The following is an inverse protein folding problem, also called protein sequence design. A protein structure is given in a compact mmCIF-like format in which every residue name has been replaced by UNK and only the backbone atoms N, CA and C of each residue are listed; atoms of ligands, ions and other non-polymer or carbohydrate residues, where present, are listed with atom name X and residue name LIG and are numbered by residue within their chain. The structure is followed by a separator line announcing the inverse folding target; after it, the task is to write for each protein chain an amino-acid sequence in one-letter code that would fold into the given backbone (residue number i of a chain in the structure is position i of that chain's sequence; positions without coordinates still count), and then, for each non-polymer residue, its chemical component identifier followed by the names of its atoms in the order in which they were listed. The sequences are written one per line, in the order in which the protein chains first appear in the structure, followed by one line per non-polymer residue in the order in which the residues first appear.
data_IF_194113058740
#
_entry.id   IF_194113058740
#
_cell.length_a   1.000
_cell.length_b   1.000
_cell.length_c   1.000
_cell.angle_alpha   90.00
_cell.angle_beta   90.00
_cell.angle_gamma   90.00
#
_symmetry.space_group_name_H-M   'P 1'
#
loop_
_entity.id
_entity.type
_entity.pdbx_description
1 polymer ?
#
# COMPACT_ATOMS: atom_id res chain seq x y z
N UNK A 1 -25.01 -5.72 20.58
CA UNK A 1 -25.29 -5.18 22.07
C UNK A 1 -25.67 -6.79 23.24
N UNK A 2 -26.87 -7.21 22.37
CA UNK A 2 -27.83 -8.58 22.98
C UNK A 2 -26.79 -9.63 22.86
N UNK A 3 -26.27 -10.09 22.15
CA UNK A 3 -25.05 -11.30 22.29
C UNK A 3 -24.07 -10.99 22.78
N UNK A 4 -23.65 -9.88 23.37
CA UNK A 4 -22.39 -9.52 24.17
C UNK A 4 -22.81 -9.45 25.76
N UNK A 5 -24.02 -9.18 25.90
CA UNK A 5 -24.66 -9.00 27.37
C UNK A 5 -24.75 -10.26 27.47
N UNK A 6 -25.04 -11.37 26.61
CA UNK A 6 -25.33 -12.39 26.57
C UNK A 6 -24.36 -13.69 26.56
N UNK A 7 -23.14 -12.93 26.16
CA UNK A 7 -22.01 -13.34 26.09
C UNK A 7 -21.02 -13.39 27.29
N UNK A 8 -21.33 -11.99 27.97
CA UNK A 8 -20.76 -11.80 29.46
C UNK A 8 -21.70 -12.39 30.40
N UNK A 9 -23.29 -12.52 30.58
CA UNK A 9 -23.51 -12.98 31.66
C UNK A 9 -23.26 -14.50 31.97
N UNK A 10 -22.94 -15.73 30.39
CA UNK A 10 -22.29 -17.31 30.85
C UNK A 10 -21.02 -17.15 32.09
N UNK A 11 -20.45 -15.72 32.51
CA UNK A 11 -19.15 -15.23 33.72
C UNK A 11 -20.24 -15.67 34.89
N UNK A 12 -21.49 -15.03 34.61
CA UNK A 12 -22.16 -14.95 36.14
C UNK A 12 -22.31 -13.58 36.57
N UNK A 13 -23.61 -13.20 37.61
CA UNK A 13 -23.62 -11.93 37.76
C UNK A 13 -22.68 -11.30 38.30
N UNK A 14 -21.34 -11.49 38.81
CA UNK A 14 -20.42 -10.49 39.09
C UNK A 14 -19.51 -10.36 38.08
N UNK A 15 -19.48 -11.59 37.34
CA UNK A 15 -18.81 -10.77 36.17
C UNK A 15 -19.17 -9.97 35.02
N UNK A 16 -20.46 -10.00 34.76
CA UNK A 16 -21.63 -9.08 34.34
C UNK A 16 -21.97 -7.61 34.71
N UNK A 17 -21.78 -7.70 36.05
CA UNK A 17 -21.02 -6.23 36.21
C UNK A 17 -19.75 -5.73 36.60
N UNK A 18 -19.02 -6.66 36.46
CA UNK A 18 -17.59 -6.35 36.27
C UNK A 18 -17.20 -5.82 34.77
N UNK A 19 -18.17 -6.24 33.62
CA UNK A 19 -18.16 -6.17 32.44
C UNK A 19 -18.85 -4.76 32.17
N UNK A 20 -20.29 -4.53 32.49
CA UNK A 20 -20.79 -3.51 32.57
C UNK A 20 -20.03 -2.12 33.35
N UNK A 21 -20.10 -1.97 34.13
CA UNK A 21 -19.27 -0.71 35.65
C UNK A 21 -17.90 -0.88 34.40
N UNK A 22 -17.16 -1.78 33.47
CA UNK A 22 -16.16 -1.37 33.02
C UNK A 22 -16.37 -0.89 31.86
N UNK A 23 -17.43 -0.30 31.73
CA UNK A 23 -17.82 0.82 30.15
C UNK A 23 -18.34 1.80 30.49
N UNK A 24 -18.52 2.98 29.48
CA UNK A 24 -18.70 4.01 29.78
C UNK A 24 -20.07 3.96 30.22
N UNK A 25 -20.42 4.88 31.56
CA UNK A 25 -21.41 5.50 31.89
C UNK A 25 -23.03 5.94 30.84
N UNK A 26 -22.75 6.63 29.94
CA UNK A 26 -23.24 7.20 29.20
C UNK A 26 -23.66 6.01 28.27
N UNK A 27 -23.25 5.11 27.60
CA UNK A 27 -22.89 4.11 27.08
C UNK A 27 -24.07 2.41 27.61
N UNK A 28 -23.67 2.27 28.83
CA UNK A 28 -24.83 1.74 29.78
C UNK A 28 -25.99 2.25 29.73
N UNK A 29 -25.85 3.66 29.87
CA UNK A 29 -27.42 4.46 30.59
C UNK A 29 -28.11 4.02 28.96
N UNK A 30 -27.77 4.10 27.98
CA UNK A 30 -28.24 4.05 26.64
C UNK A 30 -28.71 2.89 26.25
N UNK A 31 -27.99 1.83 26.99
CA UNK A 31 -28.42 0.30 26.91
C UNK A 31 -29.77 0.60 27.91
N UNK A 32 -29.50 0.61 29.05
CA UNK A 32 -30.55 0.29 30.22
C UNK A 32 -32.13 1.01 29.80
N UNK A 33 -31.99 2.23 28.93
CA UNK A 33 -33.36 3.48 28.40
C UNK A 33 -33.81 2.90 27.25
N UNK A 34 -33.38 1.54 26.85
CA UNK A 34 -34.06 0.37 25.38
C UNK A 34 -35.09 -0.59 26.50
N UNK A 35 -34.31 -0.65 28.04
CA UNK A 35 -35.29 -1.84 28.43
C UNK A 35 -35.76 -1.39 30.08
N UNK A 36 -35.45 0.16 30.37
CA UNK A 36 -36.36 0.42 31.46
C UNK A 36 -36.14 2.08 31.50
N UNK A 37 -37.57 2.52 32.35
CA UNK A 37 -37.65 3.78 32.58
C UNK A 37 -37.10 3.82 34.33
N UNK A 38 -36.66 4.72 34.63
CA UNK A 38 -36.53 5.44 35.95
C UNK A 38 -37.34 6.29 36.37
N UNK A 39 -37.87 6.16 37.87
CA UNK A 39 -38.94 7.17 38.33
C UNK A 39 -38.56 7.51 39.52
N UNK A 40 -38.58 8.70 40.02
CA UNK A 40 -38.52 9.66 40.70
C UNK A 40 -38.98 9.43 42.38
N UNK A 41 -39.37 9.04 43.75
CA UNK A 41 -40.29 8.59 44.22
C UNK A 41 -40.40 10.18 44.96
N UNK A 42 -39.57 11.37 44.92
CA UNK A 42 -39.83 12.58 45.60
C UNK A 42 -40.13 13.21 44.43
N UNK A 43 -40.58 12.99 43.40
CA UNK A 43 -41.24 13.89 42.10
C UNK A 43 -42.39 13.64 42.19
N UNK A 44 -43.19 14.93 42.47
CA UNK A 44 -44.92 14.84 42.23
C UNK A 44 -45.59 14.53 41.32
N UNK A 45 -44.77 14.95 40.05
CA UNK A 45 -44.85 14.87 38.75
C UNK A 45 -45.05 13.68 37.93
N UNK A 46 -44.24 12.79 38.59
CA UNK A 46 -43.76 11.52 37.72
C UNK A 46 -44.55 10.08 38.70
N UNK A 47 -46.09 10.22 38.47
CA UNK A 47 -46.65 9.18 38.99
C UNK A 47 -46.58 8.13 37.79
N UNK A 48 -46.18 6.57 37.67
CA UNK A 48 -45.98 6.27 37.20
C UNK A 48 -47.34 5.42 36.67
N UNK A 49 -47.73 5.07 35.26
CA UNK A 49 -49.07 4.66 34.86
C UNK A 49 -49.03 3.09 34.20
N UNK A 50 -48.02 2.32 35.00
CA UNK A 50 -48.24 1.19 34.11
C UNK A 50 -48.14 -0.25 35.26
N UNK A 51 -48.84 -1.14 35.64
CA UNK A 51 -49.13 -2.32 36.65
C UNK A 51 -47.77 -2.51 37.51
N UNK A 52 -48.28 -2.95 38.68
CA UNK A 52 -47.36 -2.96 39.84
C UNK A 52 -45.89 -4.47 39.33
N UNK A 53 -46.50 -4.86 38.40
CA UNK A 53 -45.71 -6.30 38.15
C UNK A 53 -44.35 -5.97 37.10
N UNK A 54 -44.55 -4.65 36.89
CA UNK A 54 -43.70 -4.21 36.17
C UNK A 54 -42.19 -3.65 36.81
N UNK A 55 -42.50 -3.09 38.17
CA UNK A 55 -41.58 -2.35 39.12
C UNK A 55 -40.67 -3.11 39.91
N UNK A 56 -39.60 -2.80 39.49
CA UNK A 56 -38.56 -3.13 40.46
C UNK A 56 -37.98 -1.89 41.70
N UNK A 57 -37.77 -2.07 42.57
CA UNK A 57 -37.73 -1.16 44.03
C UNK A 57 -36.56 -1.19 44.72
N UNK A 58 -34.94 -0.92 44.68
CA UNK A 58 -33.85 -1.46 45.29
C UNK A 58 -33.85 -0.13 46.44
N UNK A 59 -34.19 1.03 46.57
CA UNK A 59 -34.50 1.80 47.32
C UNK A 59 -35.29 2.59 47.55
N UNK A 60 -35.47 3.93 48.80
CA UNK A 60 -35.93 4.68 48.73
C UNK A 60 -36.56 5.85 48.06
N UNK A 61 -35.52 6.02 46.75
CA UNK A 61 -35.28 7.26 45.85
C UNK A 61 -35.80 6.85 44.57
N UNK A 62 -35.97 5.73 43.89
CA UNK A 62 -35.84 5.32 42.59
C UNK A 62 -37.06 3.95 42.68
N UNK A 63 -37.45 4.08 41.09
CA UNK A 63 -38.49 3.49 41.04
C UNK A 63 -38.26 2.94 39.87
N UNK A 64 -38.07 1.71 39.21
CA UNK A 64 -37.67 1.30 37.74
C UNK A 64 -38.68 0.64 37.25
N UNK A 65 -39.11 0.91 36.24
CA UNK A 65 -40.24 0.76 35.43
C UNK A 65 -39.49 -0.25 34.06
N UNK A 66 -40.21 -1.63 34.31
CA UNK A 66 -39.34 -2.31 33.09
C UNK A 66 -40.50 -2.15 31.46
N UNK A 67 -39.79 -1.33 30.59
CA UNK A 67 -40.79 -1.31 29.37
C UNK A 67 -40.43 -2.22 28.43
N UNK A 68 -39.30 -3.58 28.48
CA UNK A 68 -38.93 -4.44 27.60
C UNK A 68 -38.76 -5.48 28.44
N UNK A 69 -39.57 -6.79 28.22
CA UNK A 69 -39.21 -7.85 28.66
C UNK A 69 -39.01 -9.01 27.73
N UNK A 70 -37.58 -9.67 27.69
CA UNK A 70 -36.49 -10.29 27.43
C UNK A 70 -35.52 -11.21 27.50
N UNK A 71 -35.20 -11.99 26.94
CA UNK A 71 -34.23 -12.84 27.96
C UNK A 71 -32.90 -12.24 27.99
N UNK A 72 -32.41 -11.01 27.71
CA UNK A 72 -31.78 -9.67 28.17
C UNK A 72 -32.37 -9.06 29.48
N UNK A 73 -33.49 -8.52 29.64
CA UNK A 73 -34.24 -8.10 30.78
C UNK A 73 -33.69 -8.71 32.09
N UNK A 74 -33.60 -9.84 32.47
CA UNK A 74 -33.03 -10.52 33.75
C UNK A 74 -31.57 -10.50 33.87
N UNK A 75 -31.19 -10.18 33.01
CA UNK A 75 -29.48 -9.73 33.09
C UNK A 75 -29.26 -8.83 33.50
N UNK A 76 -29.79 -7.91 33.00
CA UNK A 76 -30.02 -6.33 33.38
C UNK A 76 -30.40 -6.01 34.90
N UNK A 77 -31.71 -6.81 35.27
CA UNK A 77 -31.61 -6.54 36.46
C UNK A 77 -30.87 -6.85 37.65
N UNK A 78 -30.36 -8.54 37.22
CA UNK A 78 -29.32 -8.64 38.10
C UNK A 78 -27.85 -8.08 38.17
N UNK A 79 -27.59 -7.51 36.63
CA UNK A 79 -26.60 -6.21 37.07
C UNK A 79 -27.01 -5.11 37.87
N UNK A 80 -28.57 -4.69 37.65
CA UNK A 80 -28.67 -3.17 38.63
C UNK A 80 -28.33 -3.79 40.23
N UNK A 81 -29.11 -5.07 40.65
CA UNK A 81 -29.01 -5.38 41.93
C UNK A 81 -27.42 -6.02 42.66
N UNK A 82 -26.80 -5.96 41.61
CA UNK A 82 -25.38 -5.79 41.44
C UNK A 82 -24.49 -5.03 41.92
N UNK A 83 -24.80 -3.77 41.02
CA UNK A 83 -24.43 -2.72 40.98
C UNK A 83 -25.33 -1.76 42.33
N UNK A 84 -25.95 -1.97 42.54
CA UNK A 84 -26.46 -1.66 43.69
C UNK A 84 -25.91 -1.72 44.86
N UNK A 85 -25.80 -3.35 45.35
CA UNK A 85 -24.97 -3.83 46.61
C UNK A 85 -23.42 -3.95 46.55
N UNK A 86 -22.86 -3.29 45.14
CA UNK A 86 -21.35 -3.35 44.93
C UNK A 86 -21.22 -1.94 45.20
N UNK A 87 -21.88 -0.62 44.55
CA UNK A 87 -21.28 0.44 44.21
C UNK A 87 -22.40 1.41 44.02
N UNK A 88 -23.04 1.83 45.42
CA UNK A 88 -24.37 2.75 45.38
C UNK A 88 -24.40 4.19 44.66
N UNK A 89 -22.58 4.29 44.57
CA UNK A 89 -23.08 5.85 43.93
C UNK A 89 -22.81 5.62 42.40
N UNK A 90 -22.19 4.84 41.83
CA UNK A 90 -21.96 4.21 40.65
C UNK A 90 -24.01 3.94 40.39
N UNK A 91 -24.13 3.10 41.39
CA UNK A 91 -26.08 2.81 40.93
C UNK A 91 -26.63 4.26 40.27
N UNK A 92 -26.67 5.20 41.89
CA UNK A 92 -27.03 6.16 41.79
C UNK A 92 -27.21 6.73 40.72
N UNK A 93 -25.90 7.78 40.69
CA UNK A 93 -25.59 7.83 39.30
C UNK A 93 -25.87 7.63 37.67
N UNK A 94 -26.20 6.24 37.62
CA UNK A 94 -26.41 5.37 36.58
C UNK A 94 -28.59 5.71 36.74
N UNK A 95 -28.86 5.48 37.66
CA UNK A 95 -30.08 6.16 37.61
C UNK A 95 -31.14 7.63 37.32
N UNK A 96 -30.05 8.63 37.65
CA UNK A 96 -29.97 9.91 37.67
C UNK A 96 -29.87 10.36 36.15
N UNK A 97 -28.71 9.57 35.64
CA UNK A 97 -28.78 9.48 34.32
C UNK A 97 -29.44 8.81 33.39
N UNK A 98 -29.93 7.87 33.73
CA UNK A 98 -31.10 7.63 32.94
C UNK A 98 -32.40 8.26 33.09
N UNK A 99 -32.61 8.84 34.05
CA UNK A 99 -34.20 9.73 34.27
C UNK A 99 -33.90 11.13 33.77
N UNK A 100 -32.97 11.62 33.77
CA UNK A 100 -32.00 12.89 33.13
C UNK A 100 -31.99 13.24 31.93
N UNK A 101 -30.75 12.51 31.34
CA UNK A 101 -29.65 12.31 30.77
C UNK A 101 -30.85 12.44 28.95
N UNK A 102 -30.43 13.34 28.51
CA UNK A 102 -30.72 13.59 27.16
C UNK A 102 -30.22 12.37 26.14
N UNK A 103 -31.06 11.62 25.72
CA UNK A 103 -30.10 10.53 24.51
C UNK A 103 -29.50 11.24 23.85
N UNK A 104 -29.65 12.04 23.10
CA UNK A 104 -28.98 12.69 21.68
C UNK A 104 -26.91 13.24 22.69
N UNK A 105 -27.22 13.77 23.59
CA UNK A 105 -25.85 13.92 24.00
C UNK A 105 -25.20 12.82 24.94
N UNK A 106 -26.16 12.23 25.11
CA UNK A 106 -25.03 10.68 25.48
C UNK A 106 -24.78 9.44 24.62
N UNK A 107 -25.49 9.79 23.33
CA UNK A 107 -24.57 9.32 22.27
C UNK A 107 -23.56 9.66 21.62
N UNK A 108 -23.51 11.15 21.70
CA UNK A 108 -22.32 12.07 21.55
C UNK A 108 -21.38 11.89 22.34
N UNK A 109 -21.70 11.60 23.40
CA UNK A 109 -20.64 11.54 24.66
C UNK A 109 -20.06 10.00 24.70
N UNK A 110 -20.78 8.99 24.47
CA UNK A 110 -20.45 7.60 23.98
C UNK A 110 -19.46 8.04 22.73
N UNK A 111 -20.22 8.46 21.86
CA UNK A 111 -19.11 8.55 20.41
C UNK A 111 -17.56 8.71 21.37
N UNK A 112 -17.57 10.35 21.53
CA UNK A 112 -16.13 10.90 21.76
C UNK A 112 -15.28 10.30 22.73
N UNK A 113 -15.91 9.67 24.16
CA UNK A 113 -15.08 8.60 24.96
C UNK A 113 -14.35 7.49 23.96
N UNK A 114 -15.46 6.51 23.48
CA UNK A 114 -14.78 5.63 21.88
C UNK A 114 -14.04 6.03 21.48
N UNK A 115 -14.19 7.11 20.96
CA UNK A 115 -13.13 7.78 19.59
C UNK A 115 -11.86 8.03 20.29
N UNK A 116 -12.18 8.79 21.39
CA UNK A 116 -10.64 9.54 22.27
C UNK A 116 -9.89 7.87 22.40
N UNK A 117 -10.28 6.94 23.23
CA UNK A 117 -9.74 5.47 23.76
C UNK A 117 -9.23 4.78 22.05
N UNK A 118 -10.30 4.64 21.34
CA UNK A 118 -9.53 4.21 20.16
C UNK A 118 -8.29 4.85 19.74
N UNK A 119 -8.16 6.47 19.46
CA UNK A 119 -7.25 7.01 19.40
C UNK A 119 -5.73 6.98 20.08
N UNK A 120 -6.14 6.75 21.61
CA UNK A 120 -4.90 6.44 21.99
C UNK A 120 -4.43 5.05 21.89
N UNK A 121 -5.32 4.31 21.29
CA UNK A 121 -4.87 2.97 20.67
C UNK A 121 -4.01 2.82 19.68
N UNK A 122 -4.21 4.24 18.98
CA UNK A 122 -3.73 4.06 17.58
C UNK A 122 -4.49 4.21 16.25
N UNK A 123 -5.88 4.26 16.58
CA UNK A 123 -7.30 3.88 15.78
C UNK A 123 -7.80 5.59 15.52
N UNK A 124 -7.16 6.73 15.38
CA UNK A 124 -7.70 7.83 15.09
C UNK A 124 -9.39 7.62 14.00
N UNK A 125 -9.32 8.66 13.90
CA UNK A 125 -10.72 8.56 12.58
C UNK A 125 -10.32 8.50 11.86
N UNK A 126 -11.03 8.44 10.77
CA UNK A 126 -10.98 7.73 9.32
C UNK A 126 -10.09 9.17 8.38
N UNK A 127 -10.56 9.82 8.25
CA UNK A 127 -10.16 11.45 7.60
C UNK A 127 -8.40 11.42 8.76
N UNK A 128 -8.11 11.68 9.77
CA UNK A 128 -7.42 11.80 10.74
C UNK A 128 -5.97 10.96 10.27
N UNK A 129 -6.66 9.58 9.95
CA UNK A 129 -5.91 8.34 9.40
C UNK A 129 -5.65 8.85 7.84
N UNK A 130 -6.34 8.68 7.06
CA UNK A 130 -5.35 9.16 5.65
C UNK A 130 -4.55 10.63 5.47
N UNK A 131 -4.34 11.06 7.01
CA UNK A 131 -3.77 12.40 7.01
C UNK A 131 -2.18 11.85 6.68
N UNK A 132 -2.00 10.37 7.21
CA UNK A 132 -0.88 9.92 6.93
C UNK A 132 -0.29 9.24 5.49
N UNK A 133 -1.62 9.51 4.65
CA UNK A 133 -1.04 9.39 3.40
C UNK A 133 -0.51 10.41 2.38
N UNK A 134 -0.57 11.65 2.79
CA UNK A 134 -0.78 13.20 2.71
C UNK A 134 0.85 13.17 2.18
N UNK A 135 1.18 14.28 1.01
CA UNK A 135 2.25 14.28 0.34
C UNK A 135 3.15 15.06 0.77
N UNK A 136 4.12 14.57 1.56
CA UNK A 136 5.25 16.18 1.66
C UNK A 136 5.99 16.12 0.82
N UNK A 137 7.04 17.10 0.67
CA UNK A 137 8.23 17.27 -0.40
C UNK A 137 9.34 16.80 0.20
N UNK A 138 9.80 15.57 -0.13
CA UNK A 138 11.14 15.01 -0.07
C UNK A 138 11.97 15.40 0.12
N UNK A 139 12.38 16.77 -0.45
CA UNK A 139 13.59 18.04 -0.63
C UNK A 139 13.80 18.93 0.72
N UNK A 140 12.30 19.25 0.89
CA UNK A 140 12.21 20.00 2.36
C UNK A 140 12.17 18.82 3.65
N UNK A 141 12.14 18.06 3.40
CA UNK A 141 12.29 16.95 4.95
C UNK A 141 12.59 17.22 6.15
N UNK A 142 13.71 17.78 5.66
CA UNK A 142 15.09 18.06 7.21
C UNK A 142 14.20 19.36 7.29
N UNK A 143 13.99 20.55 6.66
CA UNK A 143 13.62 21.62 7.16
C UNK A 143 12.14 21.05 8.12
N UNK A 144 11.14 20.32 7.63
CA UNK A 144 9.83 20.14 8.02
C UNK A 144 9.66 19.58 9.41
N UNK A 145 11.10 18.48 9.67
CA UNK A 145 11.13 17.80 10.66
C UNK A 145 11.56 18.55 11.72
N UNK A 146 12.45 19.29 11.29
CA UNK A 146 13.10 20.37 12.42
C UNK A 146 11.63 21.45 13.17
N UNK A 147 10.23 21.21 13.18
CA UNK A 147 9.83 22.03 12.98
C UNK A 147 8.78 21.34 14.29
N UNK A 148 9.40 19.67 14.78
CA UNK A 148 8.81 19.20 15.53
C UNK A 148 9.78 18.70 16.45
N UNK A 149 8.81 18.51 17.84
CA UNK A 149 9.92 17.92 19.01
C UNK A 149 10.84 16.63 18.82
N UNK A 150 12.06 16.32 18.69
CA UNK A 150 12.68 14.86 18.43
C UNK A 150 11.79 14.24 19.77
N UNK A 151 11.21 12.85 19.36
CA UNK A 151 11.10 11.76 20.15
C UNK A 151 11.88 11.47 21.25
N UNK A 152 11.72 11.43 22.47
CA UNK A 152 12.60 11.08 23.53
C UNK A 152 12.66 9.63 23.66
N UNK A 153 14.06 8.62 22.73
CA UNK A 153 14.12 7.80 22.89
C UNK A 153 14.52 6.57 23.93
N UNK A 154 15.47 7.84 24.50
CA UNK A 154 16.82 7.26 25.05
C UNK A 154 16.90 7.68 26.60
N UNK A 155 15.74 8.18 27.37
CA UNK A 155 15.63 8.98 28.78
C UNK A 155 14.72 8.42 29.05
N UNK A 156 14.17 7.41 29.30
CA UNK A 156 12.88 6.19 30.19
C UNK A 156 12.97 5.52 30.98
N UNK A 157 13.01 5.62 32.75
CA UNK A 157 13.58 4.47 33.38
C UNK A 157 12.50 3.98 33.86
N UNK A 158 12.22 2.99 33.24
CA UNK A 158 11.55 1.96 33.55
C UNK A 158 9.39 1.75 33.85
N UNK A 159 8.91 2.65 33.91
CA UNK A 159 7.42 3.18 34.54
C UNK A 159 6.31 3.58 33.37
N UNK A 160 6.52 3.70 32.64
CA UNK A 160 5.37 3.74 31.65
C UNK A 160 4.51 2.27 31.30
N UNK A 161 3.20 2.70 32.07
CA UNK A 161 2.48 1.26 31.84
C UNK A 161 2.08 1.18 29.77
N UNK A 162 2.39 0.33 28.79
CA UNK A 162 2.61 0.33 27.59
C UNK A 162 1.66 -0.64 27.32
N UNK A 163 1.40 -0.55 26.06
CA UNK A 163 0.31 -1.17 24.83
C UNK A 163 0.83 -2.73 25.25
N UNK A 164 0.55 -3.55 24.65
CA UNK A 164 0.93 -4.89 24.16
C UNK A 164 2.01 -5.44 23.03
N UNK A 165 3.10 -6.02 22.99
CA UNK A 165 4.16 -6.62 22.14
C UNK A 165 2.91 -6.81 21.19
N UNK A 166 2.40 -6.46 20.06
CA UNK A 166 1.89 -6.85 19.05
C UNK A 166 2.04 -6.54 17.90
N UNK A 167 3.49 -6.84 17.25
CA UNK A 167 3.79 -6.93 15.65
C UNK A 167 4.81 -8.61 15.43
N UNK A 168 3.97 -8.74 14.82
CA UNK A 168 5.07 -10.00 14.34
C UNK A 168 5.75 -9.62 13.12
N UNK A 169 6.75 -9.66 13.00
CA UNK A 169 8.01 -9.33 12.47
C UNK A 169 8.18 -10.77 11.02
N UNK A 170 7.51 -10.02 9.78
CA UNK A 170 7.82 -10.94 8.68
C UNK A 170 9.40 -11.28 8.39
N UNK A 171 9.48 -12.18 8.34
CA UNK A 171 10.83 -12.81 7.65
C UNK A 171 11.85 -11.77 6.52
N UNK A 172 10.75 -11.47 5.70
CA UNK A 172 11.16 -10.60 5.08
C UNK A 172 11.55 -9.34 5.25
N UNK A 173 11.61 -8.59 6.28
CA UNK A 173 11.38 -7.30 7.18
C UNK A 173 12.79 -7.83 7.91
N UNK A 174 13.22 -8.84 8.20
CA UNK A 174 14.91 -8.91 9.25
C UNK A 174 16.12 -8.74 8.35
N UNK A 175 15.83 -8.63 7.08
CA UNK A 175 17.44 -7.70 6.56
C UNK A 175 17.02 -6.53 6.30
N UNK A 176 16.06 -5.49 6.59
CA UNK A 176 15.88 -4.39 5.83
C UNK A 176 17.24 -3.06 6.91
N UNK A 177 17.32 -2.02 6.50
CA UNK A 177 17.95 -1.26 7.20
C UNK A 177 17.15 -0.39 8.21
N UNK A 178 16.36 -0.65 8.18
CA UNK A 178 15.23 -0.42 9.28
C UNK A 178 15.38 -1.49 10.48
N UNK A 179 15.08 -2.70 10.53
CA UNK A 179 15.33 -3.07 11.43
C UNK A 179 16.81 -3.78 12.28
N UNK A 180 17.79 -3.23 11.07
CA UNK A 180 18.87 -3.32 11.30
C UNK A 180 19.36 -2.30 12.14
N UNK A 181 19.04 -1.21 11.83
CA UNK A 181 19.16 -0.12 12.66
C UNK A 181 18.96 0.38 14.10
N UNK A 182 17.32 -0.45 14.55
CA UNK A 182 16.75 -0.52 15.54
C UNK A 182 17.38 -1.26 16.14
N UNK A 183 18.10 -2.67 15.96
CA UNK A 183 18.92 -3.54 16.86
C UNK A 183 19.83 -3.06 17.02
N UNK A 184 20.45 -2.51 15.99
CA UNK A 184 22.12 -2.23 16.47
C UNK A 184 22.41 -0.67 16.84
N UNK A 185 21.32 0.34 17.41
CA UNK A 185 21.12 1.64 17.80
C UNK A 185 20.11 2.16 18.53
N UNK A 186 19.66 0.96 19.35
CA UNK A 186 18.88 0.87 20.55
C UNK A 186 18.85 0.10 21.64
N UNK A 187 19.13 -0.05 22.91
CA UNK A 187 18.69 -0.31 24.20
C UNK A 187 17.34 -1.33 23.95
N UNK A 188 16.83 -1.98 25.39
CA UNK A 188 15.80 -2.71 24.60
C UNK A 188 14.45 -2.06 24.99
N UNK A 189 14.48 -0.36 25.83
CA UNK A 189 13.62 0.35 26.36
C UNK A 189 13.18 1.10 24.85
N UNK A 190 14.35 1.60 23.92
CA UNK A 190 14.00 2.35 22.57
C UNK A 190 13.45 1.52 21.64
N UNK A 191 13.97 0.51 21.63
CA UNK A 191 13.49 -0.93 20.94
C UNK A 191 11.87 -1.23 21.14
N UNK A 192 11.50 -0.80 22.52
CA UNK A 192 10.19 -1.19 22.70
C UNK A 192 9.47 0.04 22.43
N UNK A 193 10.00 1.64 22.52
CA UNK A 193 9.12 2.53 22.29
C UNK A 193 8.90 3.00 20.64
N UNK A 194 9.95 2.15 19.71
CA UNK A 194 10.02 2.21 18.28
C UNK A 194 8.59 1.25 17.81
N UNK A 195 8.89 -0.16 18.35
CA UNK A 195 7.77 -0.91 18.15
C UNK A 195 7.01 -0.32 18.50
N UNK A 196 6.19 0.68 19.55
CA UNK A 196 5.49 0.57 20.31
C UNK A 196 4.47 1.94 19.57
N UNK A 197 5.57 2.89 18.44
CA UNK A 197 5.27 3.81 17.61
C UNK A 197 4.99 3.02 16.32
N UNK A 198 5.67 2.06 15.61
CA UNK A 198 5.37 1.76 14.37
C UNK A 198 3.85 0.65 14.93
N UNK A 199 3.47 0.50 15.79
CA UNK A 199 2.69 -0.59 16.24
C UNK A 199 0.79 0.89 15.95
N UNK A 200 1.12 2.09 16.21
CA UNK A 200 0.39 3.17 15.68
C UNK A 200 0.46 3.70 14.77
N UNK A 201 1.42 3.57 14.28
CA UNK A 201 1.53 3.97 12.72
C UNK A 201 0.87 3.15 11.75
N UNK A 202 0.73 1.42 12.26
CA UNK A 202 0.07 0.26 11.60
C UNK A 202 -1.33 0.23 11.66
N UNK A 203 -1.47 0.61 13.19
CA UNK A 203 -3.27 0.95 13.46
C UNK A 203 -3.66 2.25 12.99
N UNK A 204 -3.00 3.02 12.43
CA UNK A 204 -3.77 4.30 11.61
C UNK A 204 -3.56 3.89 10.52
N UNK A 205 -2.35 3.22 9.79
CA UNK A 205 -2.59 2.35 8.32
C UNK A 205 -3.73 1.66 7.96
N UNK A 206 -4.12 0.31 8.78
CA UNK A 206 -5.54 -0.01 8.83
C UNK A 206 -6.80 0.69 9.35
N UNK A 207 -6.78 1.39 9.61
CA UNK A 207 -8.09 2.86 9.84
C UNK A 207 -7.69 3.38 8.42
N UNK A 208 -6.98 4.22 7.64
CA UNK A 208 -7.29 4.42 6.54
C UNK A 208 -7.01 4.12 5.58
N UNK A 209 -6.77 2.95 5.32
CA UNK A 209 -7.37 1.64 4.30
C UNK A 209 -8.81 0.67 4.66
N UNK A 210 -9.10 1.23 5.94
CA UNK A 210 -10.87 0.56 5.92
C UNK A 210 -10.16 -1.20 5.80
N UNK A 211 -9.13 -1.66 6.66
CA UNK A 211 -8.80 -2.81 6.76
C UNK A 211 -10.05 -3.66 7.57
N UNK A 212 -10.54 -5.01 7.56
CA UNK A 212 -11.24 -5.98 8.41
C UNK A 212 -10.22 -6.17 9.46
N UNK A 213 -10.40 -5.55 10.60
CA UNK A 213 -9.64 -6.30 11.80
C UNK A 213 -9.51 -7.69 12.11
N UNK A 214 -10.80 -8.36 11.70
CA UNK A 214 -11.17 -9.90 11.75
C UNK A 214 -10.09 -10.34 10.51
N UNK A 215 -9.59 -9.67 9.54
CA UNK A 215 -9.13 -10.66 8.59
C UNK A 215 -7.29 -10.36 8.84
N UNK A 216 -6.64 -11.37 9.35
CA UNK A 216 -5.45 -11.73 10.23
C UNK A 216 -4.34 -11.39 9.05
N UNK A 217 -4.91 -12.20 7.50
CA UNK A 217 -3.65 -11.68 6.77
C UNK A 217 -3.90 -10.36 6.15
N UNK A 218 -4.77 -9.45 6.15
CA UNK A 218 -4.92 -8.77 5.56
C UNK A 218 -4.39 -7.26 6.62
N UNK A 219 -4.47 -7.73 8.06
CA UNK A 219 -3.86 -7.13 8.93
C UNK A 219 -2.24 -6.99 8.72
N UNK A 220 -1.47 -8.45 8.32
CA UNK A 220 -0.14 -8.98 8.26
C UNK A 220 -0.12 -7.51 7.18
N UNK A 221 -0.59 -7.69 6.14
CA UNK A 221 -0.62 -6.71 4.53
C UNK A 221 -0.43 -5.79 4.72
N UNK A 222 -1.07 -5.20 5.79
CA UNK A 222 -1.10 -3.82 6.11
C UNK A 222 0.31 -3.53 7.55
N UNK A 223 0.77 -4.30 8.16
CA UNK A 223 1.81 -4.04 8.66
C UNK A 223 3.23 -3.80 8.05
N UNK A 224 3.00 -4.81 7.16
CA UNK A 224 4.15 -5.34 6.20
C UNK A 224 4.22 -4.39 5.34
N UNK A 225 2.98 -3.30 5.02
CA UNK A 225 3.09 -2.14 4.35
C UNK A 225 3.93 -0.49 4.96
N UNK A 226 3.75 -0.79 6.17
CA UNK A 226 4.22 0.51 7.01
C UNK A 226 5.56 -0.14 7.68
N UNK A 227 5.91 -0.99 7.76
CA UNK A 227 7.37 -1.45 7.47
C UNK A 227 7.76 -0.78 6.57
N UNK A 228 7.42 -1.33 5.35
CA UNK A 228 8.20 -0.92 3.97
C UNK A 228 8.19 -0.01 3.07
N UNK A 229 7.64 1.36 3.91
CA UNK A 229 7.48 2.69 3.61
C UNK A 229 8.48 3.03 4.66
N UNK A 230 8.53 3.15 5.90
CA UNK A 230 9.87 3.36 6.75
C UNK A 230 10.90 2.61 6.61
N UNK A 231 11.16 1.49 6.30
CA UNK A 231 12.67 1.38 5.37
C UNK A 231 12.86 2.09 4.50
N UNK A 232 11.82 2.66 3.14
CA UNK A 232 11.83 3.53 2.04
C UNK A 232 12.50 4.45 2.72
N UNK A 233 11.56 5.12 3.64
CA UNK A 233 11.67 6.79 3.96
C UNK A 233 13.24 6.89 4.95
N UNK A 234 13.80 5.57 5.40
CA UNK A 234 14.92 5.69 6.29
C UNK A 234 16.46 5.08 4.88
N UNK A 235 15.82 4.59 4.17
CA UNK A 235 17.05 4.30 3.33
C UNK A 235 17.34 5.75 2.72
N UNK A 236 16.56 6.34 1.79
CA UNK A 236 16.62 7.81 1.46
C UNK A 236 17.86 8.67 2.08
N UNK A 237 17.14 8.78 3.89
CA UNK A 237 17.74 9.94 4.25
C UNK A 237 19.15 9.20 5.04
N UNK A 238 19.34 8.08 5.13
CA UNK A 238 20.64 7.32 5.46
C UNK A 238 21.43 7.30 4.44
N UNK A 239 20.91 7.21 2.78
CA UNK A 239 21.79 6.33 1.33
C UNK A 239 22.43 5.38 1.84
N UNK A 240 22.03 4.27 2.76
CA UNK A 240 22.58 2.78 3.07
C UNK A 240 23.44 2.66 4.23
N UNK A 241 23.87 4.36 5.08
CA UNK A 241 24.97 4.30 6.08
C UNK A 241 24.06 3.54 7.14
N UNK A 242 24.10 2.76 8.08
CA UNK A 242 24.06 2.68 9.37
C UNK A 242 24.07 3.73 10.17
N UNK A 243 25.18 4.27 10.58
CA UNK A 243 25.31 5.00 11.61
C UNK A 243 24.09 6.32 11.51
N UNK A 244 24.06 6.57 10.26
CA UNK A 244 22.75 7.93 9.81
C UNK A 244 21.51 7.28 9.92
N UNK A 245 21.66 5.98 9.67
CA UNK A 245 20.25 5.67 9.79
C UNK A 245 19.99 5.61 11.03
N UNK A 246 20.32 5.12 12.46
CA UNK A 246 20.38 5.22 13.66
C UNK A 246 19.91 6.73 14.09
N UNK A 247 20.66 7.38 13.51
CA UNK A 247 20.53 9.15 14.06
C UNK A 247 19.31 9.00 13.32
N UNK A 248 18.87 8.98 12.37
CA UNK A 248 17.47 9.66 11.81
C UNK A 248 16.59 8.78 12.46
N UNK A 249 16.36 7.64 12.86
CA UNK A 249 15.55 7.14 13.55
C UNK A 249 15.58 7.87 14.79
N UNK A 250 16.74 8.04 15.61
CA UNK A 250 16.83 8.51 16.82
C UNK A 250 15.97 10.01 16.99
N UNK A 251 15.97 10.95 15.74
CA UNK A 251 15.61 12.01 15.87
C UNK A 251 14.29 12.33 14.85
N UNK A 252 13.59 11.66 14.30
CA UNK A 252 11.79 11.40 13.80
C UNK A 252 10.84 10.84 14.11
N UNK A 253 9.77 11.12 14.29
CA UNK A 253 8.95 10.48 14.49
C UNK A 253 8.31 9.14 13.11
N UNK A 254 8.10 7.97 13.48
CA UNK A 254 7.88 7.33 12.78
C UNK A 254 6.88 7.66 11.30
N UNK A 255 5.37 8.30 11.82
CA UNK A 255 4.15 8.80 10.96
C UNK A 255 5.04 9.45 9.84
N UNK A 256 6.35 10.63 10.50
CA UNK A 256 6.71 11.64 9.37
C UNK A 256 7.67 10.89 8.37
N UNK A 257 8.28 9.80 9.17
CA UNK A 257 9.06 8.89 8.29
C UNK A 257 8.00 7.66 7.30
N UNK A 258 7.13 7.41 7.53
CA UNK A 258 6.16 6.80 6.96
C UNK A 258 5.48 7.83 5.77
N UNK A 259 5.59 9.28 6.13
CA UNK A 259 4.94 10.08 4.79
C UNK A 259 5.81 10.15 4.05
N UNK A 260 7.24 10.19 4.26
CA UNK A 260 8.58 10.54 3.47
C UNK A 260 8.10 9.21 2.24
N UNK A 261 8.18 7.95 3.23
CA UNK A 261 8.49 6.78 2.32
C UNK A 261 7.00 6.92 1.15
N UNK A 262 5.76 7.51 1.78
CA UNK A 262 4.38 7.20 0.65
C UNK A 262 5.08 8.18 -0.36
N UNK A 263 5.46 9.48 0.36
CA UNK A 263 5.83 10.69 -0.79
C UNK A 263 7.03 9.97 -1.94
N UNK A 264 8.17 9.57 -1.57
CA UNK A 264 9.19 9.14 -2.69
C UNK A 264 8.29 8.02 -3.94
N UNK A 265 7.34 7.11 -3.37
CA UNK A 265 6.20 6.50 -4.58
C UNK A 265 5.55 7.66 -4.79
N UNK A 266 4.92 8.61 -4.40
CA UNK A 266 4.06 9.72 -5.15
C UNK A 266 4.75 9.95 -5.99
N UNK A 267 6.24 10.88 -6.22
CA UNK A 267 6.78 11.53 -6.90
C UNK A 267 7.47 10.65 -8.12
N UNK A 268 7.28 8.75 -7.81
CA UNK A 268 7.43 8.25 -8.75
C UNK A 268 5.75 8.18 -10.09
N UNK A 269 5.38 8.21 -9.06
CA UNK A 269 3.86 8.01 -9.71
C UNK A 269 3.83 9.03 -10.88
N UNK A 270 3.77 10.48 -10.16
CA UNK A 270 4.10 11.74 -11.09
C UNK A 270 4.88 11.59 -12.36
N UNK A 271 6.13 11.25 -12.01
CA UNK A 271 7.00 10.89 -13.06
C UNK A 271 6.47 10.23 -14.14
N UNK A 272 5.68 9.06 -13.72
CA UNK A 272 5.03 8.64 -14.90
C UNK A 272 4.28 8.94 -15.30
N UNK A 273 3.24 9.23 -14.65
CA UNK A 273 2.43 9.98 -15.10
C UNK A 273 2.57 11.31 -16.55
N UNK A 274 3.69 12.40 -16.16
CA UNK A 274 4.25 12.80 -17.01
C UNK A 274 4.93 12.48 -18.32
N UNK A 275 5.48 11.30 -18.01
CA UNK A 275 6.14 11.07 -19.34
C UNK A 275 4.71 10.02 -19.93
N UNK A 276 3.53 9.41 -19.68
CA UNK A 276 2.66 8.76 -20.24
C UNK A 276 1.75 9.89 -21.06
N UNK A 277 2.01 11.20 -20.78
CA UNK A 277 1.32 12.48 -21.14
C UNK A 277 2.64 12.70 -22.43
N UNK A 278 3.99 12.53 -22.49
CA UNK A 278 4.62 12.65 -23.50
C UNK A 278 4.57 11.82 -24.53
N UNK A 279 4.00 10.45 -24.07
CA UNK A 279 3.65 9.79 -24.86
C UNK A 279 2.17 9.46 -25.40
N UNK A 280 1.69 10.69 -25.44
CA UNK A 280 0.00 11.39 -25.82
C UNK A 280 -0.72 10.50 -24.86
N UNK A 281 -0.76 9.82 -23.81
CA UNK A 281 -1.81 8.88 -23.91
C UNK A 281 -2.25 9.43 -22.16
N UNK A 282 -3.39 9.34 -21.66
CA UNK A 282 -4.15 9.47 -20.41
C UNK A 282 -3.49 8.51 -19.49
N UNK A 283 -3.44 8.94 -18.22
CA UNK A 283 -2.92 8.23 -16.85
C UNK A 283 -4.36 8.16 -15.93
N UNK A 284 -5.12 8.87 -16.56
CA UNK A 284 -6.61 8.44 -16.03
C UNK A 284 -7.24 7.10 -16.11
N UNK A 285 -6.65 6.48 -17.04
CA UNK A 285 -6.92 4.72 -17.42
C UNK A 285 -5.85 4.01 -17.50
N UNK A 286 -5.33 3.23 -16.28
CA UNK A 286 -4.75 2.32 -16.08
C UNK A 286 -4.97 1.06 -17.09
N UNK A 287 -4.73 1.48 -18.62
CA UNK A 287 -4.56 -0.10 -19.62
C UNK A 287 -3.53 0.10 -19.87
N UNK A 288 -3.21 -1.43 -19.64
CA UNK A 288 -1.83 -1.82 -20.19
C UNK A 288 -1.72 -0.85 -21.84
N UNK A 289 -0.22 -0.17 -21.89
CA UNK A 289 -0.32 0.16 -23.24
C UNK A 289 0.52 -1.14 -23.82
N UNK A 290 -0.44 -1.84 -24.64
CA UNK A 290 -0.33 -3.20 -25.21
C UNK A 290 1.00 -3.05 -26.22
N UNK A 291 1.16 -2.20 -26.71
CA UNK A 291 2.50 -1.65 -27.66
C UNK A 291 3.84 -1.92 -26.35
N UNK A 292 3.91 -1.30 -25.63
CA UNK A 292 5.02 -1.30 -24.70
C UNK A 292 5.34 -3.22 -24.70
N UNK A 293 6.80 -3.44 -24.96
CA UNK A 293 7.03 -4.42 -24.89
C UNK A 293 7.38 -4.67 -22.69
N UNK A 294 7.47 -6.40 -22.03
CA UNK A 294 8.10 -6.46 -21.13
C UNK A 294 9.66 -6.15 -20.45
N UNK A 295 9.88 -5.74 -19.41
CA UNK A 295 9.11 -5.33 -18.00
C UNK A 295 8.68 -4.10 -18.24
N UNK A 296 8.47 -3.07 -19.38
CA UNK A 296 7.75 -2.08 -19.06
C UNK A 296 7.01 -1.57 -19.30
N UNK A 297 5.96 -2.50 -19.97
CA UNK A 297 4.39 -2.23 -19.36
C UNK A 297 3.92 -2.74 -18.19
N UNK A 298 4.23 -3.88 -17.73
CA UNK A 298 4.40 -4.05 -16.36
C UNK A 298 4.87 -3.33 -15.28
N UNK A 299 5.71 -2.91 -15.55
CA UNK A 299 6.37 -1.48 -14.47
C UNK A 299 5.29 -0.35 -14.34
N UNK A 300 5.16 -0.13 -15.61
CA UNK A 300 4.40 1.47 -15.53
C UNK A 300 3.07 1.18 -15.26
N UNK A 301 2.20 0.11 -15.34
CA UNK A 301 1.00 0.21 -14.84
C UNK A 301 1.30 -0.24 -13.53
N UNK A 302 2.15 -1.02 -12.71
CA UNK A 302 2.47 -0.84 -11.34
C UNK A 302 3.13 0.72 -10.45
N UNK A 303 3.48 1.21 -11.11
CA UNK A 303 3.79 2.49 -10.38
C UNK A 303 2.21 3.73 -10.75
N UNK A 304 1.72 3.42 -11.98
CA UNK A 304 0.44 4.28 -12.45
C UNK A 304 -1.10 3.91 -11.08
N UNK A 305 -0.64 2.97 -10.59
CA UNK A 305 -1.49 2.48 -9.50
C UNK A 305 -1.66 3.74 -8.68
N UNK A 306 -3.15 4.13 -8.04
CA UNK A 306 -3.51 4.53 -6.58
C UNK A 306 -2.45 4.47 -5.53
N UNK A 307 -2.26 2.99 -5.21
CA UNK A 307 -0.47 3.38 -4.65
C UNK A 307 0.28 2.06 -5.33
N UNK A 308 1.54 2.92 -5.86
CA UNK A 308 2.60 2.24 -6.74
C UNK A 308 3.26 1.08 -6.12
N UNK A 309 2.94 0.30 -6.90
CA UNK A 309 3.18 -1.20 -6.85
C UNK A 309 4.57 -1.25 -7.71
N UNK A 310 5.46 -2.11 -7.23
CA UNK A 310 6.91 -2.69 -8.05
C UNK A 310 6.58 -3.92 -8.35
N UNK A 311 6.83 -4.14 -10.13
CA UNK A 311 6.93 -4.90 -10.93
C UNK A 311 8.18 -6.06 -10.16
N UNK A 312 8.06 -7.04 -9.62
CA UNK A 312 9.11 -8.20 -9.43
C UNK A 312 9.96 -8.95 -10.59
N UNK A 313 9.68 -8.40 -12.36
CA UNK A 313 10.56 -8.95 -12.95
C UNK A 313 11.56 -7.90 -12.97
N UNK A 314 11.51 -6.85 -12.63
CA UNK A 314 12.73 -6.08 -12.47
C UNK A 314 13.77 -6.11 -11.51
N UNK A 315 13.27 -7.61 -10.90
CA UNK A 315 14.71 -7.91 -9.83
C UNK A 315 15.27 -9.08 -10.72
N UNK A 316 16.58 -9.43 -9.90
CA UNK A 316 17.30 -10.51 -10.58
C UNK A 316 16.45 -11.81 -10.71
N UNK A 317 15.41 -11.71 -9.77
CA UNK A 317 14.91 -13.29 -9.21
C UNK A 317 13.66 -13.71 -10.40
N UNK A 318 13.49 -12.55 -11.15
CA UNK A 318 12.33 -12.65 -12.42
C UNK A 318 11.04 -13.27 -11.99
N UNK A 319 10.30 -12.38 -10.91
CA UNK A 319 9.46 -12.68 -10.18
C UNK A 319 8.39 -11.87 -10.71
N UNK A 320 7.03 -12.32 -11.72
CA UNK A 320 6.27 -11.82 -12.65
C UNK A 320 5.12 -11.10 -11.61
N UNK A 321 5.80 -11.16 -10.35
CA UNK A 321 4.46 -10.58 -9.01
C UNK A 321 4.26 -9.05 -8.99
N UNK A 322 3.40 -8.57 -8.95
CA UNK A 322 3.33 -6.82 -8.54
C UNK A 322 3.30 -6.50 -6.78
N UNK A 323 4.58 -6.53 -6.10
CA UNK A 323 4.65 -5.74 -4.56
C UNK A 323 4.64 -4.45 -4.18
N UNK A 324 4.27 -4.48 -3.11
CA UNK A 324 5.12 -3.40 -2.85
C UNK A 324 6.55 -2.93 -3.00
N UNK A 325 6.88 -2.11 -2.85
CA UNK A 325 8.26 -0.90 -2.86
C UNK A 325 8.91 -1.23 -0.93
N UNK A 326 9.71 -2.29 -1.09
CA UNK A 326 10.31 -2.43 0.03
C UNK A 326 11.85 -1.83 0.11
N UNK A 327 12.50 -1.10 -0.93
CA UNK A 327 13.25 -0.54 -0.25
C UNK A 327 13.99 0.37 -1.66
N UNK A 328 14.82 1.56 -1.56
CA UNK A 328 15.24 2.05 -2.22
C UNK A 328 15.63 1.99 -3.69
N UNK A 329 16.32 0.59 -3.46
CA UNK A 329 16.71 -0.12 -4.60
C UNK A 329 15.55 -0.64 -5.77
N UNK A 330 14.06 -0.54 -5.48
CA UNK A 330 13.07 -0.53 -6.07
C UNK A 330 12.69 0.55 -7.08
N UNK A 331 12.77 1.29 -6.14
CA UNK A 331 12.88 3.08 -6.62
C UNK A 331 13.78 3.26 -7.60
N UNK A 332 14.97 3.04 -7.63
CA UNK A 332 15.98 3.43 -8.70
C UNK A 332 15.92 2.29 -9.47
N UNK A 333 15.24 1.66 -9.70
CA UNK A 333 15.34 -0.08 -10.83
C UNK A 333 14.14 0.78 -11.18
N UNK A 334 12.99 1.07 -10.75
CA UNK A 334 11.52 1.88 -11.06
C UNK A 334 12.23 3.30 -12.37
N UNK A 335 12.82 4.01 -11.72
CA UNK A 335 13.33 5.50 -12.13
C UNK A 335 14.24 4.93 -13.39
N UNK A 336 15.22 3.68 -13.27
CA UNK A 336 15.63 3.32 -14.46
C UNK A 336 15.13 3.14 -15.46
N UNK A 337 13.54 2.48 -15.51
CA UNK A 337 12.54 1.96 -16.72
C UNK A 337 11.97 3.62 -16.95
N UNK A 338 11.69 4.41 -16.41
CA UNK A 338 11.44 5.49 -16.92
C UNK A 338 11.88 6.69 -17.55
N UNK A 339 13.61 6.58 -17.04
CA UNK A 339 14.21 6.62 -17.72
C UNK A 339 14.60 6.57 -19.16
N UNK A 340 14.96 5.17 -19.02
CA UNK A 340 14.60 4.35 -20.70
C UNK A 340 13.31 4.74 -21.58
N UNK A 341 12.69 4.42 -21.17
CA UNK A 341 10.71 4.86 -21.63
C UNK A 341 10.88 6.33 -22.10
N UNK A 342 11.86 7.53 -21.22
CA UNK A 342 11.56 8.62 -21.67
C UNK A 342 12.19 8.84 -23.07
N UNK A 343 13.29 8.46 -23.46
CA UNK A 343 14.00 8.02 -24.40
C UNK A 343 13.40 7.61 -25.63
N UNK A 344 12.65 6.79 -25.67
CA UNK A 344 12.31 5.54 -26.76
C UNK A 344 11.63 6.73 -27.91
N UNK A 345 10.44 7.58 -27.55
CA UNK A 345 9.92 8.69 -28.30
C UNK A 345 10.97 8.81 -29.43
N UNK A 346 12.42 9.57 -29.05
CA UNK A 346 13.11 10.32 -29.80
C UNK A 346 14.37 9.31 -30.74
N UNK A 347 14.05 7.77 -30.04
CA UNK A 347 14.85 6.45 -30.77
C UNK A 347 13.91 6.48 -31.19
N UNK A 348 12.64 6.54 -31.55
CA UNK A 348 11.79 5.67 -32.64
C UNK A 348 11.57 6.86 -33.86
N UNK A 349 11.80 8.47 -33.46
CA UNK A 349 11.89 9.26 -34.33
C UNK A 349 13.28 9.17 -35.22
N UNK A 350 13.92 9.01 -34.65
CA UNK A 350 15.98 9.20 -35.11
C UNK A 350 15.98 7.82 -35.88
N UNK A 351 15.48 6.42 -35.20
CA UNK A 351 15.67 5.64 -35.89
C UNK A 351 15.00 5.17 -37.25
N UNK A 352 13.80 5.34 -36.63
CA UNK A 352 12.75 4.88 -37.58
C UNK A 352 11.85 6.20 -38.43
N UNK A 353 11.79 6.78 -38.11
CA UNK A 353 11.12 7.97 -38.38
C UNK A 353 9.17 7.87 -38.05
N UNK A 354 9.42 7.36 -36.89
CA UNK A 354 7.65 7.12 -36.15
C UNK A 354 7.80 8.27 -34.86
N UNK A 355 6.74 8.66 -35.06
CA UNK A 355 6.16 9.53 -33.97
C UNK A 355 5.20 8.91 -33.46
N UNK A 356 5.90 7.71 -32.26
CA UNK A 356 5.09 6.77 -31.55
C UNK A 356 4.03 7.98 -30.73
N UNK A 357 4.31 8.84 -30.08
CA UNK A 357 3.20 9.58 -29.03
C UNK A 357 2.56 9.79 -30.05
N UNK A 358 2.14 10.41 -31.36
CA UNK A 358 1.16 10.48 -32.27
C UNK A 358 -0.29 9.63 -32.44
N UNK A 359 -1.29 10.67 -31.72
CA UNK A 359 -2.28 10.16 -32.21
C UNK A 359 -2.69 8.80 -33.30
N UNK A 360 -1.89 9.44 -34.19
CA UNK A 360 -1.63 8.62 -36.21
C UNK A 360 -1.52 7.12 -35.70
N UNK A 361 -0.31 7.23 -35.13
CA UNK A 361 1.13 5.92 -34.67
C UNK A 361 -0.39 4.67 -33.89
N UNK A 362 -1.20 5.43 -32.88
CA UNK A 362 -1.97 4.61 -31.76
C UNK A 362 -3.16 4.23 -32.46
N UNK A 363 -3.49 4.98 -33.14
CA UNK A 363 -4.61 4.74 -34.46
C UNK A 363 -4.15 3.19 -35.18
N UNK A 364 -3.08 3.34 -36.00
CA UNK A 364 -2.66 2.19 -36.24
C UNK A 364 -2.44 0.83 -35.77
N UNK A 365 -2.11 1.16 -34.55
CA UNK A 365 -1.64 -0.07 -33.85
C UNK A 365 -2.89 -0.55 -33.06
N UNK A 366 -4.04 0.14 -33.28
CA UNK A 366 -5.38 -0.26 -32.10
C UNK A 366 -5.70 -1.35 -32.83
N UNK A 367 -5.76 -2.45 -31.57
CA UNK A 367 -6.71 -3.50 -32.01
C UNK A 367 -5.42 -4.79 -32.79
N UNK A 368 -4.07 -4.57 -33.00
CA UNK A 368 -2.82 -5.29 -32.98
C UNK A 368 -2.15 -5.68 -32.09
N UNK A 369 -1.69 -6.86 -31.85
CA UNK A 369 -0.48 -7.16 -31.19
C UNK A 369 1.04 -7.07 -31.74
N UNK A 370 0.95 -5.45 -31.51
CA UNK A 370 2.34 -5.15 -31.96
C UNK A 370 3.17 -4.67 -30.86
N UNK A 371 4.27 -4.67 -30.91
CA UNK A 371 5.11 -4.34 -29.54
C UNK A 371 6.22 -3.43 -30.46
N UNK A 372 6.83 -2.46 -30.00
CA UNK A 372 7.77 -1.85 -30.08
C UNK A 372 9.31 -2.51 -30.25
N UNK A 373 9.91 -3.42 -29.73
CA UNK A 373 10.99 -4.00 -29.91
C UNK A 373 10.78 -4.93 -31.14
N UNK A 374 9.45 -5.05 -31.76
CA UNK A 374 9.08 -5.87 -33.06
C UNK A 374 9.60 -4.69 -34.07
N UNK A 375 8.98 -3.52 -34.05
CA UNK A 375 9.03 -2.76 -34.72
C UNK A 375 10.63 -2.30 -35.13
N UNK A 376 11.37 -1.94 -34.21
CA UNK A 376 12.80 -1.63 -34.07
C UNK A 376 13.61 -2.85 -34.61
N UNK A 377 13.43 -3.78 -33.98
CA UNK A 377 14.27 -5.00 -34.81
C UNK A 377 13.63 -5.42 -36.36
N UNK A 378 12.98 -5.30 -36.71
CA UNK A 378 11.73 -5.57 -37.84
C UNK A 378 12.91 -4.51 -38.85
N UNK A 379 13.12 -3.01 -38.24
CA UNK A 379 13.68 -2.12 -38.98
C UNK A 379 14.85 -2.70 -39.00
N UNK A 380 15.88 -3.17 -38.11
CA UNK A 380 16.87 -2.79 -37.95
C UNK A 380 17.49 -3.86 -38.74
N UNK A 381 16.83 -5.04 -38.80
CA UNK A 381 17.02 -6.42 -39.53
C UNK A 381 16.68 -6.36 -41.21
N UNK A 382 16.09 -5.43 -41.18
CA UNK A 382 16.02 -4.77 -43.03
C UNK A 382 16.84 -4.09 -43.20
N UNK A 383 17.27 -3.18 -42.44
CA UNK A 383 17.94 -1.94 -42.89
C UNK A 383 19.73 -3.29 -42.95
N UNK A 384 20.06 -4.10 -42.43
CA UNK A 384 21.38 -5.44 -42.65
C UNK A 384 21.20 -5.78 -43.59
N UNK A 385 19.83 -6.37 -44.09
CA UNK A 385 19.82 -7.14 -45.24
C UNK A 385 19.89 -6.46 -46.47
N UNK A 386 20.28 -4.94 -46.71
CA UNK A 386 20.26 -3.75 -47.90
C UNK A 386 18.20 -3.49 -47.93
N UNK A 387 17.41 -3.78 -47.34
CA UNK A 387 16.40 -3.03 -47.58
C UNK A 387 16.24 -1.39 -47.69
N UNK A 388 15.85 -0.58 -48.38
CA UNK A 388 15.31 0.79 -48.40
C UNK A 388 14.49 1.50 -47.47
N UNK A 389 13.28 0.20 -46.85
CA UNK A 389 12.52 0.83 -46.49
C UNK A 389 11.91 0.24 -44.93
N UNK A 390 12.14 0.90 -43.90
CA UNK A 390 12.34 0.59 -42.59
C UNK A 390 11.29 0.09 -41.90
N UNK A 391 9.44 0.78 -42.59
CA UNK A 391 8.44 -0.25 -41.99
C UNK A 391 7.76 -1.10 -43.12
N UNK A 392 8.09 -2.66 -43.10
CA UNK A 392 7.40 -3.59 -43.79
C UNK A 392 8.14 -4.98 -43.10
N UNK A 393 6.65 -5.55 -42.77
CA UNK A 393 6.81 -6.95 -42.04
C UNK A 393 7.00 -7.65 -43.48
N UNK A 394 8.30 -8.76 -42.29
CA UNK A 394 9.05 -9.99 -43.45
C UNK A 394 8.24 -10.51 -44.13
N UNK A 395 8.49 -11.51 -44.69
CA UNK A 395 7.78 -12.69 -45.86
C UNK A 395 8.55 -13.73 -44.62
N UNK A 396 7.44 -14.98 -44.29
CA UNK A 396 7.61 -16.13 -43.96
C UNK A 396 8.90 -16.83 -44.26
N UNK A 397 8.98 -16.93 -45.56
CA UNK A 397 9.90 -17.76 -46.18
C UNK A 397 11.04 -16.92 -46.54
N UNK A 398 11.24 -16.07 -45.95
CA UNK A 398 12.25 -15.46 -46.06
C UNK A 398 13.30 -15.56 -44.23
N UNK A 399 12.65 -16.25 -43.15
CA UNK A 399 13.03 -16.50 -42.05
C UNK A 399 14.75 -17.03 -42.14
N UNK A 400 14.83 -18.09 -42.81
CA UNK A 400 16.07 -18.30 -42.89
C UNK A 400 17.02 -18.18 -43.17
N UNK A 401 16.84 -16.70 -44.39
CA UNK A 401 17.96 -15.71 -44.81
C UNK A 401 18.31 -14.91 -43.63
N UNK A 402 17.24 -14.59 -42.96
CA UNK A 402 17.56 -13.45 -41.77
C UNK A 402 18.25 -14.24 -40.98
N UNK A 403 17.97 -15.45 -40.25
CA UNK A 403 18.49 -16.13 -38.98
C UNK A 403 20.10 -16.39 -39.82
N UNK A 404 19.93 -16.90 -41.02
CA UNK A 404 21.62 -16.80 -41.55
C UNK A 404 22.47 -16.19 -41.27
N UNK A 405 21.86 -14.72 -41.59
CA UNK A 405 22.85 -12.95 -41.76
C UNK A 405 22.60 -12.94 -40.51
N UNK A 406 21.95 -13.24 -39.30
CA UNK A 406 22.04 -12.19 -38.14
C UNK A 406 22.36 -13.12 -37.00
N UNK A 407 22.42 -14.25 -37.11
CA UNK A 407 22.79 -15.14 -35.99
C UNK A 407 24.28 -16.05 -37.02
N UNK A 408 24.88 -16.31 -35.30
CA UNK A 408 26.30 -17.37 -35.57
C UNK A 408 25.64 -18.81 -35.92
N UNK A 409 26.75 -19.70 -36.55
CA UNK A 409 26.42 -21.03 -37.03
C UNK A 409 26.30 -21.90 -35.81
N UNK A 410 26.61 -21.65 -34.66
CA UNK A 410 26.64 -22.34 -33.28
C UNK A 410 25.45 -22.86 -33.07
N UNK A 411 25.26 -23.74 -31.82
CA UNK A 411 23.85 -24.13 -31.28
C UNK A 411 24.34 -23.70 -29.41
N UNK A 412 23.94 -22.94 -28.96
CA UNK A 412 23.06 -22.13 -28.85
C UNK A 412 23.45 -21.23 -30.06
N UNK A 413 22.92 -20.30 -30.98
CA UNK A 413 23.33 -19.46 -31.57
C UNK A 413 22.96 -18.40 -31.07
N UNK A 414 24.20 -17.28 -31.52
CA UNK A 414 24.70 -16.06 -30.84
C UNK A 414 24.04 -14.56 -31.75
N UNK A 415 23.24 -13.93 -31.69
CA UNK A 415 24.17 -12.82 -32.48
C UNK A 415 25.37 -12.38 -33.22
N UNK A 416 25.15 -12.30 -34.13
CA UNK A 416 26.56 -12.02 -35.35
C UNK A 416 27.34 -10.77 -34.90
N UNK A 417 28.86 -10.97 -34.70
CA UNK A 417 29.39 -9.85 -34.50
C UNK A 417 29.18 -8.86 -35.39
N UNK A 418 29.55 -8.70 -36.92
CA UNK A 418 28.51 -7.92 -37.90
C UNK A 418 27.56 -7.66 -37.68
N UNK A 419 26.26 -8.31 -37.21
CA UNK A 419 24.76 -7.50 -37.12
C UNK A 419 24.99 -6.79 -35.72
N UNK A 420 25.86 -6.46 -34.97
CA UNK A 420 26.17 -5.91 -33.63
C UNK A 420 26.64 -4.77 -33.90
N UNK A 421 27.91 -4.83 -35.28
CA UNK A 421 28.75 -3.94 -35.71
C UNK A 421 27.52 -3.07 -36.33
N UNK A 422 26.61 -3.55 -37.19
CA UNK A 422 25.93 -2.85 -37.97
C UNK A 422 24.82 -2.20 -37.55
N UNK A 423 24.63 -2.89 -36.39
CA UNK A 423 23.56 -1.87 -35.18
C UNK A 423 24.24 -0.53 -34.74
N UNK A 424 25.00 -0.64 -34.02
CA UNK A 424 26.26 0.26 -33.30
C UNK A 424 26.53 1.94 -34.30
N UNK A 425 26.70 0.87 -35.69
CA UNK A 425 27.09 2.17 -36.97
C UNK A 425 25.77 3.01 -36.61
N UNK A 426 24.80 2.34 -36.95
CA UNK A 426 23.35 2.87 -37.49
C UNK A 426 23.19 3.90 -35.67
N UNK A 427 23.27 3.62 -34.79
CA UNK A 427 22.76 4.14 -33.58
C UNK A 427 24.03 5.48 -33.51
N UNK A 428 25.20 5.46 -34.15
CA UNK A 428 26.15 6.48 -33.97
C UNK A 428 25.82 7.64 -35.07
N UNK A 429 25.31 6.94 -36.39
CA UNK A 429 25.10 7.96 -37.48
C UNK A 429 23.57 8.64 -36.95
N UNK A 430 22.77 8.00 -36.67
CA UNK A 430 21.73 8.27 -37.00
C UNK A 430 20.97 9.25 -35.13
N UNK A 431 21.71 9.10 -33.96
CA UNK A 431 21.35 9.23 -32.80
C UNK A 431 22.48 10.36 -32.11
N UNK A 432 22.87 11.06 -31.42
CA UNK A 432 23.44 11.82 -30.66
C UNK A 432 23.87 11.13 -29.67
N UNK A 433 25.08 11.24 -28.84
CA UNK A 433 25.90 10.14 -27.99
C UNK A 433 24.64 10.44 -27.04
N UNK A 434 24.08 11.36 -26.54
CA UNK A 434 23.14 11.19 -25.51
C UNK A 434 21.85 10.97 -25.78
N UNK A 435 21.08 10.81 -26.31
CA UNK A 435 19.79 9.71 -26.65
C UNK A 435 20.35 8.26 -26.95
N UNK A 436 21.89 8.11 -27.18
CA UNK A 436 22.83 6.85 -26.87
C UNK A 436 23.06 5.57 -26.09
N UNK A 437 22.77 7.06 -25.39
CA UNK A 437 23.14 6.66 -23.69
C UNK A 437 22.01 6.10 -23.01
N UNK A 438 20.85 7.03 -23.30
CA UNK A 438 19.18 7.36 -22.25
C UNK A 438 19.00 5.54 -23.06
N UNK A 439 18.98 5.06 -24.08
CA UNK A 439 18.15 4.13 -24.91
C UNK A 439 18.69 3.14 -25.22
N UNK A 440 19.92 2.87 -24.69
CA UNK A 440 21.21 1.36 -24.52
C UNK A 440 20.50 0.55 -23.76
N UNK A 441 19.56 0.84 -22.77
CA UNK A 441 18.79 -0.40 -22.20
C UNK A 441 17.65 -0.84 -23.06
N UNK A 442 17.23 -0.37 -23.45
CA UNK A 442 15.75 -0.46 -24.57
C UNK A 442 16.58 -1.38 -25.46
N UNK A 443 17.55 -0.79 -26.48
CA UNK A 443 17.64 -1.59 -27.57
C UNK A 443 18.62 -2.74 -27.22
N UNK A 444 19.75 -2.89 -26.06
CA UNK A 444 19.40 -4.27 -25.55
C UNK A 444 18.67 -4.96 -25.04
N UNK A 445 17.65 -4.72 -24.65
CA UNK A 445 16.56 -5.39 -24.25
C UNK A 445 15.86 -6.18 -25.57
N UNK A 446 15.96 -5.39 -26.45
CA UNK A 446 15.40 -5.51 -28.07
C UNK A 446 16.35 -6.83 -28.63
N UNK A 447 17.85 -6.52 -28.85
CA UNK A 447 18.74 -7.07 -28.93
C UNK A 447 18.75 -8.60 -28.53
N UNK A 448 18.85 -8.68 -26.76
CA UNK A 448 18.72 -10.08 -26.36
C UNK A 448 17.18 -11.06 -26.79
N UNK A 449 15.87 -10.37 -26.65
CA UNK A 449 15.19 -10.93 -27.22
C UNK A 449 15.04 -11.09 -28.80
N UNK A 450 15.53 -10.75 -29.59
CA UNK A 450 15.90 -11.41 -31.08
C UNK A 450 16.84 -12.87 -30.88
N UNK A 451 17.74 -12.68 -29.74
CA UNK A 451 19.15 -13.39 -29.73
C UNK A 451 18.15 -14.57 -29.19
N UNK A 452 17.21 -14.73 -28.29
CA UNK A 452 16.40 -15.77 -27.51
C UNK A 452 15.63 -16.26 -28.65
N UNK A 453 14.75 -15.43 -29.14
CA UNK A 453 14.11 -16.29 -30.46
C UNK A 453 14.61 -17.12 -31.69
N UNK A 454 15.94 -17.07 -31.68
CA UNK A 454 16.81 -17.60 -32.56
C UNK A 454 17.37 -18.29 -32.47
N UNK A 455 18.01 -18.37 -30.65
CA UNK A 455 19.05 -18.77 -30.50
C UNK A 455 18.92 -21.01 -30.68
N UNK A 456 17.78 -20.96 -30.28
CA UNK A 456 17.43 -22.61 -30.17
C UNK A 456 17.16 -22.88 -31.51
N UNK A 457 16.90 -22.41 -32.71
CA UNK A 457 16.44 -22.67 -33.76
C UNK A 457 17.31 -23.45 -34.50
N UNK A 458 16.91 -24.72 -35.23
CA UNK A 458 17.89 -25.91 -35.86
C UNK A 458 17.84 -24.77 -37.91
N UNK A 459 19.28 -24.43 -37.76
CA UNK A 459 19.92 -24.06 -39.31
C UNK A 459 18.84 -24.54 -40.69
N UNK A 460 18.57 -25.79 -40.54
CA UNK A 460 18.25 -27.06 -41.30
C UNK A 460 17.13 -26.77 -41.42
N UNK A 461 15.85 -26.62 -40.36
CA UNK A 461 14.73 -26.77 -40.54
C UNK A 461 14.06 -25.81 -40.78
N UNK A 462 12.91 -25.78 -41.61
CA UNK A 462 11.91 -24.81 -41.97
C UNK A 462 11.58 -23.73 -40.36
N UNK A 463 11.76 -22.24 -40.51
CA UNK A 463 11.02 -21.83 -39.00
C UNK A 463 9.64 -21.79 -39.59
N UNK A 464 9.33 -22.06 -38.60
CA UNK A 464 7.33 -21.75 -37.98
C UNK A 464 7.77 -20.49 -37.59
N UNK A 465 6.93 -19.22 -38.57
CA UNK A 465 6.41 -17.76 -38.00
C UNK A 465 5.87 -18.13 -36.63
N UNK A 466 5.26 -18.81 -35.97
CA UNK A 466 4.41 -18.62 -35.13
C UNK A 466 4.81 -18.29 -33.52
N UNK A 467 6.62 -19.15 -33.73
CA UNK A 467 7.26 -18.85 -32.23
C UNK A 467 8.32 -17.90 -32.31
N UNK A 468 8.20 -16.93 -33.38
CA UNK A 468 9.25 -15.49 -33.72
C UNK A 468 8.18 -14.67 -33.52
N UNK A 469 8.41 -14.13 -32.30
CA UNK A 469 8.02 -12.57 -31.42
C UNK A 469 8.81 -11.62 -31.75
N UNK A 470 9.71 -11.58 -32.11
CA UNK A 470 11.10 -10.55 -31.92
C UNK A 470 10.80 -9.94 -33.65
N UNK A 471 9.85 -10.85 -34.50
CA UNK A 471 9.99 -9.63 -35.80
C UNK A 471 8.24 -9.35 -36.49
N UNK A 472 8.25 -8.78 -37.02
CA UNK A 472 7.07 -7.96 -37.66
C UNK A 472 6.78 -9.28 -38.84
N UNK A 473 6.00 -10.25 -39.40
CA UNK A 473 5.71 -10.94 -40.11
C UNK A 473 4.56 -11.16 -40.73
N UNK A 474 4.96 -10.99 -41.88
CA UNK A 474 3.56 -11.31 -43.04
C UNK A 474 3.31 -12.97 -43.10
N UNK A 475 2.16 -13.34 -42.92
CA UNK A 475 1.93 -14.68 -43.28
C UNK A 475 1.56 -14.63 -44.69
#
# INVERSE_FOLDING_TARGET
MREWVEAISEGGRKRLADGLMGIDLELVSLLLRQYIRVHRLDAPQDVPDAPSDRFVQFDEHYLIESVRHDTVHQYLLEFLEEAFERDYNYFAALMEEIYWGVEAELEEQAYQFRSARLADHGFPDYYDAQALFSYLNPQKFLELRSQYVPPLRDALDGNGAMAPEMAPVSSAAENSLFNTALTAGFAAQGQRQLRSEMAMVSNQVLVARSVDFGDPEAVRVAVEMTHNYLNLGLENLAGGDLAAAIEHLRATHLQLLFRLGVSLTIDLRKRAAALMSKLGLTSDRPREILYLDSPYREALAGILQRQPQFYGGLDRNGSAVMRDFRSIRDLHLSYAILEQLDAVPDLFNSLVGLDIASARFRANIAGHEIRLSQILLTSLTRQFLGGRRMFKQNKAARLREVRSAIMTAGSPARLSEQFHESVRRVLETRMDPNLRVRSEGFVNSCLNVLEEDFAELDPAREIDPRFIHSLLIRR
#
